data_IF_559876844603
#
_entry.id   IF_559876844603
#
_cell.length_a   1.000
_cell.length_b   1.000
_cell.length_c   1.000
_cell.angle_alpha   90.00
_cell.angle_beta   90.00
_cell.angle_gamma   90.00
#
_symmetry.space_group_name_H-M   'P 1'
#
loop_
_entity.id
_entity.type
_entity.pdbx_description
1 polymer ?
#
# COMPACT_ATOMS: atom_id res chain seq x y z
N UNK A 1 13.00 -10.18 11.55
CA UNK A 1 13.91 -9.43 10.97
C UNK A 1 13.94 -7.83 10.73
N UNK A 2 15.52 -7.41 10.68
CA UNK A 2 15.47 -5.50 10.78
C UNK A 2 15.18 -5.35 9.47
N UNK A 3 14.14 -4.51 9.56
CA UNK A 3 13.45 -4.01 8.27
C UNK A 3 14.99 -2.57 7.77
N UNK A 4 15.05 -2.66 6.67
CA UNK A 4 16.24 -1.60 5.82
C UNK A 4 15.57 -0.38 5.34
N UNK A 5 15.53 0.89 5.50
CA UNK A 5 15.11 1.75 5.41
C UNK A 5 15.45 2.02 3.56
N UNK A 6 15.13 2.85 3.01
CA UNK A 6 15.46 3.15 1.66
C UNK A 6 16.51 4.19 2.10
N UNK A 7 17.61 3.96 0.98
CA UNK A 7 18.71 5.25 0.24
C UNK A 7 18.97 5.41 -0.66
N UNK A 8 19.54 6.75 -1.24
CA UNK A 8 19.97 7.66 -2.58
C UNK A 8 20.38 6.28 -3.04
N UNK A 9 21.61 5.16 -2.89
CA UNK A 9 21.37 3.94 -4.02
C UNK A 9 20.21 3.01 -3.98
N UNK A 10 19.40 3.13 -3.04
CA UNK A 10 18.61 1.91 -3.65
C UNK A 10 17.86 2.80 -4.71
N UNK A 11 17.33 3.71 -4.17
CA UNK A 11 16.25 4.68 -5.12
C UNK A 11 16.94 5.07 -6.67
N UNK A 12 18.14 4.86 -6.78
CA UNK A 12 18.66 4.50 -7.99
C UNK A 12 18.15 3.06 -9.04
N UNK A 13 17.90 2.43 -8.12
CA UNK A 13 17.16 0.84 -8.25
C UNK A 13 15.85 0.85 -8.75
N UNK A 14 15.19 1.47 -8.25
CA UNK A 14 13.52 1.51 -8.26
C UNK A 14 13.38 2.24 -9.69
N UNK A 15 12.61 1.31 -10.46
CA UNK A 15 12.04 1.42 -11.82
C UNK A 15 10.40 2.30 -11.24
N UNK A 16 9.70 3.06 -12.30
CA UNK A 16 8.86 3.74 -12.30
C UNK A 16 8.39 4.81 -11.09
N UNK A 17 9.43 4.45 -9.62
CA UNK A 17 9.21 5.60 -8.92
C UNK A 17 10.23 6.86 -8.50
N UNK A 18 10.20 7.59 -8.66
CA UNK A 18 11.03 8.68 -8.10
C UNK A 18 10.67 9.37 -6.82
N UNK A 19 12.02 9.30 -5.57
CA UNK A 19 11.52 9.79 -4.57
C UNK A 19 11.51 11.30 -4.53
N UNK A 20 11.44 12.00 -5.80
CA UNK A 20 11.65 13.17 -5.68
C UNK A 20 10.54 13.97 -7.02
N UNK A 21 9.97 12.84 -7.55
CA UNK A 21 8.33 13.07 -8.38
C UNK A 21 7.25 13.51 -8.13
N UNK A 22 6.58 12.85 -8.90
CA UNK A 22 4.75 13.11 -8.84
C UNK A 22 4.19 12.48 -7.62
N UNK A 23 4.65 11.16 -6.79
CA UNK A 23 4.22 10.60 -6.14
C UNK A 23 4.13 11.43 -4.41
N UNK A 24 3.70 10.83 -3.80
CA UNK A 24 3.16 11.50 -2.73
C UNK A 24 4.42 10.73 -1.71
N UNK A 25 5.57 10.74 -1.30
CA UNK A 25 6.37 9.20 -0.45
C UNK A 25 6.33 10.57 0.63
N UNK A 26 5.85 11.73 0.81
CA UNK A 26 6.72 12.00 2.18
C UNK A 26 8.38 12.35 2.46
N UNK A 27 8.94 11.79 3.10
CA UNK A 27 10.17 11.71 3.44
C UNK A 27 10.29 9.97 2.71
N UNK A 28 10.78 10.42 1.46
CA UNK A 28 11.06 8.86 0.68
C UNK A 28 11.96 7.92 1.40
N UNK A 29 13.37 8.91 2.43
CA UNK A 29 14.05 7.92 2.87
C UNK A 29 14.03 7.18 4.46
N UNK A 30 12.58 7.32 4.71
CA UNK A 30 11.76 6.70 5.54
C UNK A 30 11.16 5.58 5.38
N UNK A 31 10.79 5.23 3.75
CA UNK A 31 10.06 3.91 3.57
C UNK A 31 10.91 2.90 3.67
N UNK A 32 10.44 1.82 4.01
CA UNK A 32 10.57 0.54 4.19
C UNK A 32 11.18 0.04 2.61
N UNK A 33 12.41 -0.54 2.75
CA UNK A 33 12.91 -1.48 1.26
C UNK A 33 12.08 -2.63 0.50
N UNK A 34 11.48 -3.18 1.60
CA UNK A 34 10.27 -4.21 1.27
C UNK A 34 9.05 -3.87 0.49
N UNK A 35 8.25 -2.41 1.44
CA UNK A 35 7.41 -1.86 0.75
C UNK A 35 7.28 -1.15 -0.88
N UNK A 36 8.48 -0.81 -1.44
CA UNK A 36 9.06 -0.09 -2.54
C UNK A 36 9.21 -1.26 -3.67
N UNK A 37 10.21 -2.15 -3.10
CA UNK A 37 10.51 -2.97 -3.77
C UNK A 37 8.79 -3.96 -3.94
N UNK A 38 8.04 -3.99 -3.50
CA UNK A 38 7.22 -5.02 -3.73
C UNK A 38 6.32 -4.22 -4.47
N UNK A 39 5.90 -3.04 -4.42
CA UNK A 39 4.84 -1.80 -5.35
C UNK A 39 5.76 -2.04 -6.47
N UNK A 40 7.26 -1.67 -6.85
CA UNK A 40 7.55 -2.14 -8.39
C UNK A 40 6.96 -3.54 -8.65
N UNK A 41 6.97 -4.28 -8.04
CA UNK A 41 6.82 -5.45 -8.74
C UNK A 41 5.62 -5.63 -9.24
N UNK A 42 4.68 -5.18 -7.99
CA UNK A 42 3.37 -4.88 -8.33
C UNK A 42 3.01 -4.00 -9.10
N UNK A 43 3.20 -3.02 -9.82
CA UNK A 43 2.86 -2.37 -10.71
C UNK A 43 3.54 -2.48 -12.07
N UNK A 44 4.47 -3.69 -12.22
CA UNK A 44 5.30 -4.30 -13.19
C UNK A 44 4.32 -5.21 -13.44
N UNK A 45 3.50 -6.35 -12.03
CA UNK A 45 2.34 -7.48 -12.61
C UNK A 45 1.23 -6.54 -13.42
N UNK A 46 1.16 -5.48 -12.44
CA UNK A 46 -0.86 -5.07 -13.32
C UNK A 46 -0.56 -4.13 -14.56
N UNK A 47 0.71 -3.96 -15.23
CA UNK A 47 0.74 -3.29 -16.36
C UNK A 47 0.80 -1.99 -16.65
N UNK A 48 0.36 -1.44 -15.29
CA UNK A 48 -0.28 -0.09 -15.84
C UNK A 48 0.12 0.87 -14.52
N UNK A 49 0.03 2.27 -14.73
CA UNK A 49 -0.05 3.23 -14.12
C UNK A 49 -0.01 3.21 -12.61
N UNK A 50 0.75 2.59 -11.67
CA UNK A 50 0.58 3.08 -10.20
C UNK A 50 0.98 4.27 -9.85
N UNK A 51 -0.04 4.82 -9.03
CA UNK A 51 0.47 6.67 -8.00
C UNK A 51 0.49 6.34 -6.87
N UNK A 52 0.97 6.67 -6.19
CA UNK A 52 1.29 7.25 -5.18
C UNK A 52 0.97 8.56 -4.35
N UNK A 53 -0.47 8.69 -3.47
CA UNK A 53 -0.95 8.79 -2.59
C UNK A 53 -0.52 9.59 -0.97
N UNK A 54 0.03 8.74 -0.55
CA UNK A 54 0.79 8.81 0.38
C UNK A 54 1.75 7.80 0.85
N UNK A 55 2.77 8.21 0.98
CA UNK A 55 3.76 7.14 1.99
C UNK A 55 4.06 7.31 3.20
N UNK A 56 5.57 7.43 3.72
CA UNK A 56 5.80 7.84 4.97
C UNK A 56 4.77 9.31 5.64
N UNK A 57 4.45 9.52 6.65
CA UNK A 57 3.78 10.61 6.77
C UNK A 57 4.23 10.65 8.23
N UNK A 58 4.64 11.66 9.08
CA UNK A 58 4.66 11.34 10.64
C UNK A 58 3.47 11.98 11.50
N UNK A 59 3.45 11.19 12.29
CA UNK A 59 2.25 11.50 13.47
C UNK A 59 2.15 10.93 14.42
N UNK A 60 1.24 12.01 15.23
CA UNK A 60 1.91 11.59 16.94
C UNK A 60 0.81 10.57 17.25
N UNK A 61 0.34 9.69 16.27
CA UNK A 61 -0.41 8.25 16.01
C UNK A 61 0.25 7.08 15.65
N UNK A 62 0.09 6.02 16.10
CA UNK A 62 0.70 4.35 15.69
C UNK A 62 0.17 4.18 14.79
N UNK A 63 0.78 3.22 14.28
CA UNK A 63 0.52 3.27 12.47
C UNK A 63 1.55 2.63 11.57
N UNK A 64 1.02 2.36 10.40
CA UNK A 64 2.21 1.47 9.24
C UNK A 64 2.50 2.92 8.24
N UNK A 65 2.08 4.02 8.26
CA UNK A 65 2.72 5.23 7.51
C UNK A 65 3.49 5.69 8.11
N UNK A 66 3.80 6.50 9.83
CA UNK A 66 4.56 6.45 10.99
C UNK A 66 5.60 5.83 10.37
N UNK A 67 5.52 4.12 10.48
CA UNK A 67 6.53 3.37 10.37
C UNK A 67 7.49 3.30 9.00
N UNK A 68 6.78 3.87 8.12
CA UNK A 68 7.92 4.00 6.89
C UNK A 68 6.71 2.53 6.05
N UNK A 69 6.07 1.83 6.65
CA UNK A 69 6.40 0.58 5.80
C UNK A 69 4.49 0.10 5.20
N UNK A 70 3.52 1.54 5.26
CA UNK A 70 2.44 1.68 4.17
C UNK A 70 2.71 2.67 2.75
N UNK A 71 1.52 2.14 2.37
CA UNK A 71 1.27 2.98 1.03
C UNK A 71 -0.19 3.32 0.80
N UNK A 72 -0.71 4.58 0.60
CA UNK A 72 -2.02 4.77 -0.21
C UNK A 72 -1.73 4.52 -1.98
N UNK A 73 -2.67 4.09 -2.42
CA UNK A 73 -2.40 4.02 -3.94
C UNK A 73 -3.55 3.79 -4.91
N UNK A 74 -3.31 3.99 -6.05
CA UNK A 74 -4.83 3.54 -7.12
C UNK A 74 -3.74 3.03 -8.36
N UNK A 75 -4.15 2.03 -9.10
CA UNK A 75 -4.14 2.24 -10.27
C UNK A 75 -4.40 2.72 -11.58
N UNK A 76 -4.38 3.44 -12.45
CA UNK A 76 -4.91 4.22 -13.64
C UNK A 76 -5.91 2.93 -14.42
N UNK A 77 -7.49 3.15 -14.41
CA UNK A 77 -8.14 2.28 -15.03
C UNK A 77 -8.65 1.52 -14.59
N UNK A 78 -8.30 0.61 -13.54
CA UNK A 78 -8.74 -0.48 -12.79
C UNK A 78 -9.57 -0.69 -11.66
N UNK A 79 -10.44 -0.86 -11.32
CA UNK A 79 -11.73 -0.64 -10.59
C UNK A 79 -10.98 -1.55 -9.16
N UNK A 80 -11.46 -0.79 -8.14
CA UNK A 80 -10.76 -1.15 -6.83
C UNK A 80 -10.79 -3.13 -6.20
N UNK A 81 -11.91 -3.21 -7.00
CA UNK A 81 -11.99 -4.79 -6.62
C UNK A 81 -11.01 -5.57 -8.00
N UNK A 82 -10.31 -5.02 -8.49
CA UNK A 82 -9.45 -5.42 -9.74
C UNK A 82 -8.09 -5.15 -8.77
N UNK A 83 -8.14 -4.56 -8.44
CA UNK A 83 -6.58 -3.57 -7.92
C UNK A 83 -6.48 -4.50 -6.27
N UNK A 84 -7.14 -4.86 -5.60
CA UNK A 84 -7.03 -5.63 -4.52
C UNK A 84 -7.13 -7.23 -5.01
N UNK A 85 -7.90 -7.76 -5.95
CA UNK A 85 -7.06 -9.24 -6.57
C UNK A 85 -5.70 -9.35 -6.94
N UNK A 86 -5.42 -8.45 -7.37
CA UNK A 86 -4.18 -7.64 -8.02
C UNK A 86 -3.15 -8.03 -6.79
N UNK A 87 -3.21 -7.06 -5.74
CA UNK A 87 -2.40 -7.00 -4.45
C UNK A 87 -2.32 -8.16 -3.62
N UNK A 88 -3.78 -9.03 -3.80
CA UNK A 88 -3.59 -10.54 -2.93
C UNK A 88 -2.93 -11.33 -3.73
N UNK A 89 -1.88 -11.43 -4.54
CA UNK A 89 -0.82 -11.98 -5.49
C UNK A 89 0.46 -11.81 -4.78
N UNK A 90 0.87 -10.82 -3.74
CA UNK A 90 1.85 -10.61 -3.08
C UNK A 90 2.31 -10.87 -1.48
N UNK A 91 2.56 -11.95 -1.31
CA UNK A 91 2.96 -12.09 0.20
C UNK A 91 3.81 -11.35 0.91
N UNK A 92 4.44 -10.50 0.31
CA UNK A 92 4.65 -9.03 1.58
C UNK A 92 3.32 -8.44 1.81
N UNK A 93 2.44 -8.30 1.16
CA UNK A 93 1.11 -7.19 1.05
C UNK A 93 0.52 -7.77 2.51
N UNK A 94 0.74 -8.29 3.41
CA UNK A 94 0.08 -8.75 4.77
C UNK A 94 -1.33 -7.54 5.39
N UNK A 95 -1.58 -6.66 5.30
CA UNK A 95 -2.16 -5.37 5.10
C UNK A 95 -2.85 -4.97 4.06
N UNK A 96 -4.13 -4.84 4.12
CA UNK A 96 -4.78 -4.42 2.53
C UNK A 96 -5.87 -3.67 2.54
N UNK A 97 -6.30 -2.82 2.79
CA UNK A 97 -7.31 -2.03 2.98
C UNK A 97 -7.80 -2.00 1.47
N UNK A 98 -9.23 -1.53 1.25
CA UNK A 98 -9.78 -1.21 -0.07
C UNK A 98 -10.52 -0.10 0.45
N UNK A 99 -10.57 0.61 -0.71
CA UNK A 99 -11.04 2.22 -0.21
C UNK A 99 -12.05 2.97 -1.55
N UNK A 100 -13.05 2.21 -2.22
CA UNK A 100 -14.20 2.29 -3.29
C UNK A 100 -14.47 4.30 -3.17
N UNK A 101 -14.84 4.80 -2.35
CA UNK A 101 -15.44 6.20 -2.04
C UNK A 101 -14.37 6.93 -1.64
N UNK A 102 -12.91 7.04 -2.41
CA UNK A 102 -11.93 7.97 -2.33
C UNK A 102 -11.86 8.53 -3.67
N UNK A 103 -11.80 9.76 -3.52
CA UNK A 103 -11.62 10.34 -4.60
C UNK A 103 -10.62 9.82 -5.93
N UNK A 104 -10.03 8.78 -5.56
CA UNK A 104 -9.03 7.82 -6.39
C UNK A 104 -9.49 6.76 -5.47
N UNK A 105 -10.49 6.29 -6.35
CA UNK A 105 -10.90 4.75 -5.99
C UNK A 105 -9.32 3.56 -5.79
N UNK A 106 -8.91 3.14 -4.62
CA UNK A 106 -7.64 2.58 -4.88
C UNK A 106 -7.25 1.90 -3.13
N UNK A 107 -6.38 1.78 -3.22
CA UNK A 107 -5.54 0.71 -1.82
C UNK A 107 -4.99 1.59 -1.01
N UNK A 108 -5.15 0.87 0.24
CA UNK A 108 -4.02 0.85 1.30
C UNK A 108 -3.20 -0.44 1.02
N UNK A 109 -2.07 -0.44 1.41
CA UNK A 109 -1.08 -1.52 1.18
C UNK A 109 0.27 -1.21 2.46
N UNK A 110 0.21 -2.19 3.32
CA UNK A 110 1.23 -2.37 4.60
C UNK A 110 1.69 -3.73 4.47
N UNK A 111 2.98 -3.74 4.73
CA UNK A 111 4.05 -4.75 5.34
C UNK A 111 4.17 -4.74 6.58
N UNK A 112 3.67 -5.74 6.99
CA UNK A 112 3.86 -6.16 8.86
C UNK A 112 4.82 -7.02 9.18
N UNK A 113 5.95 -7.27 10.16
CA UNK A 113 6.18 -8.35 10.35
C UNK A 113 5.26 -9.96 10.36
N UNK A 114 5.63 -10.66 9.99
CA UNK A 114 5.24 -11.87 9.25
C UNK A 114 5.26 -12.70 10.42
N UNK A 115 4.10 -12.98 11.21
CA UNK A 115 3.46 -14.07 11.91
C UNK A 115 3.05 -15.12 10.79
N UNK A 116 3.70 -16.40 10.56
CA UNK A 116 2.97 -17.37 9.68
C UNK A 116 1.77 -17.63 10.09
N UNK A 117 1.73 -17.70 11.39
CA UNK A 117 0.41 -18.38 12.11
C UNK A 117 -0.48 -17.35 12.07
N UNK A 118 -0.33 -15.72 11.94
CA UNK A 118 -1.60 -14.55 11.66
C UNK A 118 -2.12 -14.73 10.72
N UNK A 119 -3.50 -14.39 10.46
CA UNK A 119 -4.74 -14.38 8.80
C UNK A 119 -4.24 -12.46 8.68
N UNK A 120 -3.33 -12.54 8.00
CA UNK A 120 -3.78 -11.06 7.33
C UNK A 120 -4.66 -10.30 7.64
N UNK A 121 -4.41 -9.21 7.32
CA UNK A 121 -5.59 -8.12 7.69
C UNK A 121 -5.98 -7.91 6.38
N UNK A 122 -7.39 -7.46 6.27
CA UNK A 122 -8.23 -7.13 5.43
C UNK A 122 -9.49 -5.97 5.69
N UNK A 123 -9.64 -4.77 4.94
CA UNK A 123 -11.01 -4.09 5.74
C UNK A 123 -10.70 -3.07 4.46
N UNK A 124 -12.43 -2.83 4.61
CA UNK A 124 -12.59 -1.65 3.67
C UNK A 124 -13.28 -0.28 4.56
N UNK A 125 -13.01 0.84 3.79
CA UNK A 125 -13.41 2.35 4.18
C UNK A 125 -14.55 2.62 3.07
N UNK A 126 -15.82 2.40 3.23
CA UNK A 126 -16.17 3.47 2.73
C UNK A 126 -16.27 4.82 3.00
N UNK A 127 -16.36 5.21 4.19
CA UNK A 127 -16.52 6.78 4.73
C UNK A 127 -15.42 6.95 5.58
N UNK A 128 -14.84 7.71 4.98
CA UNK A 128 -13.76 8.53 5.47
C UNK A 128 -13.56 8.45 7.35
N UNK A 129 -12.71 7.33 7.63
CA UNK A 129 -12.38 7.33 9.11
C UNK A 129 -12.85 6.24 9.75
N UNK A 130 -13.80 5.34 8.62
CA UNK A 130 -14.87 4.21 8.99
C UNK A 130 -14.63 2.94 8.39
N UNK A 131 -14.02 2.32 9.40
CA UNK A 131 -13.25 1.15 9.09
C UNK A 131 -13.98 -0.04 9.51
N UNK A 132 -14.21 -0.87 8.16
CA UNK A 132 -15.10 -2.58 8.56
C UNK A 132 -14.09 -3.63 8.02
N UNK A 133 -14.00 -4.72 8.66
CA UNK A 133 -13.64 -5.53 7.91
C UNK A 133 -13.81 -6.56 6.66
N UNK A 134 -13.31 -6.35 5.96
CA UNK A 134 -13.06 -7.07 4.85
C UNK A 134 -13.59 -8.62 4.33
N UNK A 135 -14.83 -8.87 4.72
CA UNK A 135 -15.52 -9.80 5.02
C UNK A 135 -17.01 -10.43 4.02
N UNK A 136 -16.97 -11.69 4.00
CA UNK A 136 -18.48 -12.25 3.53
C UNK A 136 -19.74 -11.28 4.16
N UNK A 137 -19.58 -10.47 4.93
CA UNK A 137 -20.56 -10.05 6.23
C UNK A 137 -20.32 -8.26 5.16
N UNK A 138 -19.37 -8.00 4.68
CA UNK A 138 -19.38 -6.81 4.12
C UNK A 138 -19.52 -7.13 2.29
N UNK A 139 -19.11 -8.00 1.93
CA UNK A 139 -19.68 -8.28 0.32
C UNK A 139 -21.14 -8.58 0.87
N UNK A 140 -21.95 -8.65 1.26
CA UNK A 140 -23.22 -8.74 1.55
C UNK A 140 -24.14 -7.17 1.06
N UNK A 141 -23.30 -6.61 1.70
CA UNK A 141 -23.59 -4.94 1.71
C UNK A 141 -23.40 -3.97 -0.11
N UNK A 142 -22.37 -4.99 -0.54
CA UNK A 142 -22.33 -4.10 -1.93
C UNK A 142 -23.86 -4.61 -2.92
#
# INVERSE_FOLDING_TARGET
MSMSKMTSDLWKKVEHFKPDGADRWGDPFQMETSIIFTLVKFRKYVGRPVHVHCGFEARATSGWHPAGCAVDIHVEGLHVVDQYLAAERFDEFNGIGIYPNWNNPGLHLDTRPHDKTAIDSRWACLESGVYIPLNWDFLKRL
#
